data_IF_369234158297
#
_entry.id   IF_369234158297
#
_cell.length_a   1.000
_cell.length_b   1.000
_cell.length_c   1.000
_cell.angle_alpha   90.00
_cell.angle_beta   90.00
_cell.angle_gamma   90.00
#
_symmetry.space_group_name_H-M   'P 1'
#
loop_
_entity.id
_entity.type
_entity.pdbx_description
1 polymer ?
#
# COMPACT_ATOMS: atom_id res chain seq x y z
N UNK A 1 -10.24 7.61 -0.03
CA UNK A 1 -9.30 7.15 -1.27
C UNK A 1 -9.86 5.90 -2.55
N UNK A 2 -8.71 7.06 -3.53
CA UNK A 2 -8.83 5.88 -5.06
C UNK A 2 -8.57 4.61 -5.02
N UNK A 3 -7.25 4.39 -4.90
CA UNK A 3 -6.24 3.54 -4.66
C UNK A 3 -5.02 3.61 -3.94
N UNK A 4 -4.72 2.75 -3.31
CA UNK A 4 -2.95 2.45 -2.62
C UNK A 4 -2.32 1.63 -2.49
N UNK A 5 -0.69 1.56 -3.03
CA UNK A 5 0.13 0.64 -3.09
C UNK A 5 0.94 1.21 -1.49
N UNK A 6 1.06 0.19 -1.39
CA UNK A 6 2.26 -0.40 -0.07
C UNK A 6 3.07 -1.22 -0.11
N UNK A 7 4.53 -1.04 0.45
CA UNK A 7 5.54 -1.65 0.43
C UNK A 7 5.97 -1.80 2.37
N UNK A 8 5.95 -3.26 2.33
CA UNK A 8 6.76 -3.41 4.06
C UNK A 8 7.90 -4.45 4.11
N UNK A 9 8.68 -4.83 4.97
CA UNK A 9 9.99 -5.91 5.08
C UNK A 9 8.65 -6.61 5.93
N UNK A 10 8.33 -6.47 7.17
CA UNK A 10 7.19 -7.23 8.35
C UNK A 10 5.80 -6.45 7.97
N UNK A 11 5.38 -7.31 8.62
CA UNK A 11 3.89 -7.22 8.20
C UNK A 11 3.06 -7.26 9.88
N UNK A 12 2.71 -6.90 10.64
CA UNK A 12 1.43 -7.08 11.15
C UNK A 12 -0.05 -7.03 10.60
N UNK A 13 -0.48 -8.00 11.23
CA UNK A 13 -2.16 -7.82 10.38
C UNK A 13 -3.00 -6.88 11.02
N UNK A 14 -2.71 -6.38 12.36
CA UNK A 14 -3.40 -5.41 12.75
C UNK A 14 -3.39 -4.44 12.58
N UNK A 15 -1.91 -4.01 12.51
CA UNK A 15 -1.00 -2.44 12.21
C UNK A 15 -1.70 -2.34 10.56
N UNK A 16 -2.17 -3.37 9.71
CA UNK A 16 -2.47 -3.10 8.32
C UNK A 16 -4.17 -3.01 8.28
N UNK A 17 -4.81 -3.61 9.38
CA UNK A 17 -6.23 -2.97 9.86
C UNK A 17 -6.60 -1.80 10.27
N UNK A 18 -6.03 -0.92 10.65
CA UNK A 18 -5.78 -0.09 11.74
C UNK A 18 -5.52 1.15 10.44
N UNK A 19 -4.57 0.84 9.54
CA UNK A 19 -4.50 1.55 8.12
C UNK A 19 -5.27 1.72 7.35
N UNK A 20 -5.88 0.65 6.84
CA UNK A 20 -7.38 0.26 5.66
C UNK A 20 -8.36 0.90 6.61
N UNK A 21 -8.67 0.43 7.70
CA UNK A 21 -9.82 1.52 8.61
C UNK A 21 -9.42 2.92 8.62
N UNK A 22 -8.65 3.44 8.91
CA UNK A 22 -8.46 5.35 8.67
C UNK A 22 -8.36 5.49 7.12
N UNK A 23 -7.47 4.67 6.20
CA UNK A 23 -7.90 5.04 4.85
C UNK A 23 -9.67 5.06 4.22
N UNK A 24 -10.54 4.16 5.13
CA UNK A 24 -11.15 3.97 4.84
C UNK A 24 -12.78 5.07 4.75
N UNK A 25 -11.77 5.90 6.36
CA UNK A 25 -13.32 6.27 7.09
C UNK A 25 -12.20 8.23 6.71
N UNK A 26 -11.32 8.32 5.57
CA UNK A 26 -10.88 10.02 5.43
C UNK A 26 -11.95 10.96 4.99
N UNK A 27 -13.00 10.81 5.12
CA UNK A 27 -14.33 11.98 5.08
C UNK A 27 -14.80 12.20 6.01
N UNK A 28 -15.41 11.16 6.97
CA UNK A 28 -16.03 11.22 8.23
C UNK A 28 -15.25 11.19 9.69
N UNK A 29 -14.54 12.00 10.12
CA UNK A 29 -13.38 11.39 11.54
C UNK A 29 -14.21 11.55 12.46
N UNK A 30 -15.75 10.75 12.78
CA UNK A 30 -16.38 11.01 13.52
C UNK A 30 -15.46 9.75 14.95
N UNK A 31 -15.39 10.25 15.78
CA UNK A 31 -14.98 9.21 16.79
C UNK A 31 -15.52 8.17 17.11
N UNK A 32 -16.89 7.99 16.78
CA UNK A 32 -18.44 7.27 17.26
C UNK A 32 -17.96 6.38 15.69
N UNK A 33 -17.70 6.91 15.08
CA UNK A 33 -17.54 5.73 13.82
C UNK A 33 -16.45 5.22 13.87
N UNK A 34 -15.48 4.88 14.49
CA UNK A 34 -14.33 4.21 15.32
C UNK A 34 -14.84 3.58 16.56
N UNK A 35 -15.71 3.46 17.37
CA UNK A 35 -16.52 3.01 18.24
C UNK A 35 -17.27 1.75 17.89
N UNK A 36 -18.03 2.17 16.78
CA UNK A 36 -19.11 1.28 16.13
C UNK A 36 -18.08 -0.08 15.16
N UNK A 37 -17.97 -1.16 15.38
CA UNK A 37 -17.89 -2.66 14.54
C UNK A 37 -18.16 -3.06 13.71
N UNK A 38 -19.15 -2.37 12.81
CA UNK A 38 -19.98 -2.37 11.75
C UNK A 38 -19.54 -1.13 10.62
N UNK A 39 -19.32 0.17 11.49
CA UNK A 39 -18.74 1.37 10.91
C UNK A 39 -17.27 0.74 10.60
N UNK A 40 -16.72 -0.12 11.53
CA UNK A 40 -14.84 -0.15 10.33
C UNK A 40 -15.19 -1.62 10.09
N UNK A 41 -16.09 -2.37 10.35
CA UNK A 41 -16.30 -3.25 8.89
C UNK A 41 -16.26 -2.37 7.34
N UNK A 42 -17.49 -1.67 7.46
CA UNK A 42 -18.02 -0.95 6.13
C UNK A 42 -16.71 -0.23 5.51
N UNK A 43 -16.39 0.62 6.63
CA UNK A 43 -14.83 1.25 6.14
C UNK A 43 -13.84 0.50 5.36
N UNK A 44 -13.32 -0.67 5.98
CA UNK A 44 -12.58 -1.89 5.91
C UNK A 44 -12.94 -2.39 4.37
N UNK A 45 -14.22 -2.85 3.79
CA UNK A 45 -15.11 -3.25 3.19
C UNK A 45 -14.65 -2.31 1.74
N UNK A 46 -15.09 -0.98 2.27
CA UNK A 46 -14.74 -0.35 1.10
C UNK A 46 -13.31 -0.14 0.50
N UNK A 47 -12.10 -0.21 0.84
CA UNK A 47 -10.40 -0.01 1.05
C UNK A 47 -10.60 -1.45 0.46
N UNK A 48 -10.84 -2.33 0.48
CA UNK A 48 -10.24 -4.21 0.54
C UNK A 48 -9.53 -4.23 -0.78
N UNK A 49 -10.65 -3.52 -2.24
CA UNK A 49 -10.02 -4.04 -2.95
C UNK A 49 -9.50 -2.79 -3.88
N UNK A 50 -9.01 -1.53 -3.22
CA UNK A 50 -8.79 -0.24 -3.41
C UNK A 50 -6.90 -0.57 -2.71
N UNK A 51 -6.36 -1.32 -2.07
CA UNK A 51 -5.61 -1.43 -1.35
C UNK A 51 -4.37 -2.78 -2.11
N UNK A 52 -3.09 -2.73 -2.41
CA UNK A 52 -2.27 -3.51 -2.51
C UNK A 52 -1.55 -3.62 -1.76
N UNK A 53 -0.78 -4.06 -0.90
CA UNK A 53 0.04 -4.50 0.22
C UNK A 53 1.57 -5.11 -0.25
N UNK A 54 2.52 -4.79 -0.63
CA UNK A 54 3.67 -5.94 -0.74
C UNK A 54 4.65 -6.02 0.61
N UNK A 55 5.14 -7.36 1.42
CA UNK A 55 5.90 -7.80 2.06
C UNK A 55 6.76 -8.85 1.75
N UNK A 56 7.78 -8.82 2.40
CA UNK A 56 8.74 -10.28 2.27
C UNK A 56 7.55 -11.42 2.73
N UNK A 57 7.79 -12.40 2.06
CA UNK A 57 7.50 -13.93 1.73
C UNK A 57 7.64 -14.56 3.32
N UNK A 58 6.47 -14.77 3.88
CA UNK A 58 7.23 -15.33 5.53
C UNK A 58 7.07 -13.85 6.54
N UNK A 59 7.01 -12.90 6.61
CA UNK A 59 6.88 -11.77 7.42
C UNK A 59 5.88 -11.63 7.87
N UNK A 60 4.62 -12.13 7.50
CA UNK A 60 3.65 -11.69 8.40
C UNK A 60 3.01 -12.24 9.94
N UNK A 61 3.21 -11.47 10.62
CA UNK A 61 2.27 -11.29 11.97
C UNK A 61 1.13 -11.74 11.99
N UNK A 62 0.50 -12.99 12.37
CA UNK A 62 -1.02 -13.04 12.26
C UNK A 62 -1.33 -12.98 13.66
N UNK A 63 -2.70 -12.14 13.95
CA UNK A 63 -3.28 -12.12 15.14
C UNK A 63 -3.50 -13.25 16.43
N UNK A 64 -3.24 -13.34 17.35
CA UNK A 64 -3.35 -14.83 18.29
C UNK A 64 -4.63 -14.88 17.93
N UNK A 65 -5.75 -14.10 17.83
CA UNK A 65 -7.28 -14.43 17.68
C UNK A 65 -7.96 -13.71 16.46
N UNK A 66 -7.64 -14.83 15.37
CA UNK A 66 -7.75 -14.09 13.64
C UNK A 66 -9.20 -14.09 13.67
N UNK A 67 -9.65 -13.29 13.34
CA UNK A 67 -11.24 -12.59 12.76
C UNK A 67 -11.97 -13.24 11.96
N UNK A 68 -12.74 -12.45 11.49
CA UNK A 68 -13.44 -12.26 10.09
C UNK A 68 -13.26 -11.69 9.19
N UNK A 69 -12.35 -10.94 9.40
CA UNK A 69 -11.25 -9.27 8.88
C UNK A 69 -10.85 -9.45 8.35
N UNK A 70 -9.72 -10.74 8.87
CA UNK A 70 -8.49 -11.66 8.30
C UNK A 70 -8.50 -11.98 6.25
N UNK A 71 -9.89 -12.52 6.40
CA UNK A 71 -10.35 -12.40 4.97
C UNK A 71 -10.08 -11.69 4.16
N UNK A 72 -10.61 -10.27 4.71
CA UNK A 72 -10.36 -9.00 4.24
C UNK A 72 -9.24 -8.68 3.65
N UNK A 73 -8.07 -8.83 4.47
CA UNK A 73 -6.86 -8.68 4.51
C UNK A 73 -5.90 -9.54 3.50
N UNK A 74 -6.53 -10.34 3.54
CA UNK A 74 -5.61 -10.75 2.58
C UNK A 74 -6.14 -11.19 1.08
N UNK A 75 -7.27 -10.61 1.40
CA UNK A 75 -7.05 -9.77 -0.32
C UNK A 75 -6.40 -8.35 -0.66
N UNK A 76 -5.94 -7.70 0.30
CA UNK A 76 -4.78 -6.63 -0.40
C UNK A 76 -3.26 -7.45 0.27
N UNK A 77 -3.04 -7.80 0.67
CA UNK A 77 -1.80 -8.38 1.02
C UNK A 77 -0.47 -9.34 -0.67
N UNK A 78 0.24 -9.16 -0.79
CA UNK A 78 0.94 -9.84 -1.71
C UNK A 78 2.38 -9.72 -1.23
N UNK A 79 2.80 -11.42 -1.07
CA UNK A 79 3.94 -12.22 -0.39
C UNK A 79 4.91 -11.98 -1.54
N UNK A 80 6.41 -11.70 -1.65
CA UNK A 80 7.34 -11.60 -2.70
C UNK A 80 8.51 -12.09 -1.74
N UNK A 81 8.73 -13.27 -2.60
CA UNK A 81 9.60 -14.20 -2.61
C UNK A 81 10.69 -14.22 -3.64
N UNK A 82 12.15 -13.30 -2.94
CA UNK A 82 13.43 -13.42 -4.24
C UNK A 82 13.78 -14.27 -4.31
N UNK A 83 14.43 -14.45 -5.68
CA UNK A 83 15.18 -16.13 -6.31
C UNK A 83 16.23 -15.83 -5.48
N UNK A 84 16.78 -17.10 -5.04
CA UNK A 84 18.45 -17.07 -4.76
C UNK A 84 19.74 -16.42 -5.54
N UNK A 85 20.18 -14.79 -5.37
CA UNK A 85 21.11 -14.81 -5.89
C UNK A 85 22.25 -15.59 -6.30
N UNK A 86 22.60 -15.99 -7.23
CA UNK A 86 23.47 -17.18 -7.51
C UNK A 86 25.13 -16.35 -7.61
N UNK A 87 25.18 -15.60 -7.25
CA UNK A 87 26.78 -15.00 -7.03
C UNK A 87 27.25 -14.52 -5.52
N UNK A 88 26.23 -14.26 -5.02
CA UNK A 88 26.36 -14.35 -3.22
C UNK A 88 25.76 -15.25 -2.62
N UNK A 89 25.31 -16.38 -3.28
CA UNK A 89 24.76 -17.33 -2.79
C UNK A 89 23.93 -17.43 -1.72
N UNK A 90 22.85 -15.88 -1.67
CA UNK A 90 22.11 -15.83 -0.36
C UNK A 90 20.67 -15.63 -1.23
N UNK A 91 19.92 -15.45 -0.52
CA UNK A 91 18.45 -14.82 -1.15
C UNK A 91 18.35 -13.52 -0.32
N UNK A 92 17.98 -12.25 -1.47
CA UNK A 92 18.40 -11.37 -1.04
C UNK A 92 16.60 -10.77 -0.51
N UNK A 93 16.40 -9.76 0.40
CA UNK A 93 15.39 -9.30 1.17
C UNK A 93 14.19 -8.44 0.42
N UNK A 94 13.08 -8.42 0.42
CA UNK A 94 12.48 -7.69 -0.36
C UNK A 94 12.47 -6.42 0.97
N UNK A 95 12.47 -5.34 0.63
CA UNK A 95 12.64 -4.47 1.85
C UNK A 95 12.16 -3.13 1.68
N UNK A 96 11.95 -2.36 0.74
CA UNK A 96 11.19 -1.01 0.64
C UNK A 96 9.77 -1.31 1.51
N UNK A 97 9.83 0.68 2.13
CA UNK A 97 8.56 0.59 3.03
C UNK A 97 8.26 2.12 2.84
N UNK A 98 7.10 1.90 1.60
CA UNK A 98 6.76 2.94 1.13
C UNK A 98 5.32 2.75 0.52
N UNK A 99 4.83 4.02 0.58
CA UNK A 99 3.06 4.44 -0.07
C UNK A 99 3.50 5.07 -0.86
N UNK A 100 2.19 4.56 -1.89
CA UNK A 100 1.92 5.59 -2.95
C UNK A 100 0.15 5.43 -3.11
N UNK A 101 -0.18 6.82 -2.48
CA UNK A 101 -1.67 7.21 -2.36
C UNK A 101 -2.53 8.04 -3.44
N UNK A 102 -3.72 7.45 -3.79
CA UNK A 102 -4.37 8.23 -4.97
C UNK A 102 -5.23 8.56 -4.40
N UNK A 103 -5.77 9.75 -4.30
CA UNK A 103 -7.22 10.35 -3.62
C UNK A 103 -8.17 10.99 -4.91
N UNK A 104 -8.73 10.83 -5.24
CA UNK A 104 -10.20 11.93 -6.17
C UNK A 104 -11.69 12.22 -4.79
N UNK A 105 -11.15 13.65 -5.09
CA UNK A 105 -12.37 14.65 -4.40
C UNK A 105 -13.87 14.07 -5.24
N UNK A 106 -14.66 15.28 -4.68
CA UNK A 106 -16.23 14.88 -5.21
C UNK A 106 -15.89 15.29 -6.68
N UNK A 107 -15.59 16.09 -7.04
CA UNK A 107 -15.51 16.92 -8.40
C UNK A 107 -14.54 16.12 -9.26
N UNK A 108 -13.90 14.87 -8.68
CA UNK A 108 -13.28 14.37 -9.94
C UNK A 108 -11.41 14.36 -9.83
N UNK A 109 -10.98 15.80 -9.24
CA UNK A 109 -9.71 16.30 -9.31
C UNK A 109 -8.77 14.88 -8.64
N UNK A 110 -7.76 14.50 -9.11
CA UNK A 110 -7.19 13.69 -8.62
C UNK A 110 -5.89 14.12 -7.74
N UNK A 111 -5.58 13.45 -6.46
CA UNK A 111 -4.47 13.83 -5.40
C UNK A 111 -3.44 12.79 -5.58
N UNK A 112 -1.68 12.71 -5.59
CA UNK A 112 -1.34 11.78 -5.16
C UNK A 112 -0.25 12.01 -4.38
N UNK A 113 -0.20 10.96 -3.09
CA UNK A 113 0.72 11.39 -2.13
C UNK A 113 1.90 10.12 -1.75
N UNK A 114 3.46 10.24 -2.19
CA UNK A 114 4.40 9.53 -2.67
C UNK A 114 4.79 9.36 -0.49
N UNK A 115 4.74 8.21 0.11
CA UNK A 115 5.62 8.09 1.18
C UNK A 115 6.42 7.15 1.32
N UNK A 116 7.94 7.48 2.10
CA UNK A 116 8.93 7.12 2.53
C UNK A 116 8.99 6.77 4.33
N UNK A 117 9.23 5.75 4.54
CA UNK A 117 9.42 4.98 5.82
C UNK A 117 10.38 4.48 6.00
N UNK A 118 11.25 4.62 7.35
CA UNK A 118 12.16 3.67 8.15
C UNK A 118 11.75 3.09 8.73
N UNK A 119 10.37 2.27 9.48
CA UNK A 119 9.62 1.22 10.11
C UNK A 119 8.75 0.56 9.22
N UNK A 120 9.19 -0.77 9.66
CA UNK A 120 7.74 -1.63 8.89
C UNK A 120 6.19 -1.55 9.30
N UNK A 121 5.48 -1.93 8.68
CA UNK A 121 4.04 -1.78 9.36
C UNK A 121 3.57 -2.84 10.10
N UNK A 122 4.36 -2.60 11.55
CA UNK A 122 4.45 -3.00 12.55
C UNK A 122 4.08 -2.12 13.73
N UNK A 123 3.12 -2.55 14.92
CA UNK A 123 3.39 -2.17 16.44
C UNK A 123 4.61 -2.17 17.09
N UNK A 124 5.35 -1.70 16.96
CA UNK A 124 6.54 -1.79 17.38
C UNK A 124 7.20 -0.62 18.07
N UNK A 125 7.75 -0.30 19.22
CA UNK A 125 8.31 0.98 20.13
C UNK A 125 9.48 1.75 19.38
N UNK A 126 9.82 1.38 18.10
CA UNK A 126 11.33 2.10 17.25
C UNK A 126 10.50 3.29 16.75
N UNK A 127 12.01 4.26 16.92
CA UNK A 127 11.78 5.31 16.19
C UNK A 127 11.61 5.38 14.38
N UNK A 128 10.76 6.40 13.94
CA UNK A 128 10.41 6.37 13.12
C UNK A 128 10.86 7.67 12.13
N UNK A 129 11.59 7.36 10.75
CA UNK A 129 11.51 8.59 10.37
C UNK A 129 10.23 8.37 8.58
N UNK A 130 9.85 9.17 8.63
CA UNK A 130 9.21 9.68 7.09
C UNK A 130 9.26 10.55 6.74
N UNK A 131 9.24 10.60 5.25
CA UNK A 131 9.19 11.54 4.58
C UNK A 131 7.75 11.48 3.58
N UNK A 132 7.39 12.72 3.24
CA UNK A 132 5.96 12.30 2.43
C UNK A 132 6.22 13.62 0.98
N UNK A 133 5.79 13.30 -0.08
CA UNK A 133 5.79 14.37 -1.20
C UNK A 133 4.17 14.28 -1.80
N UNK A 134 3.60 15.08 -1.73
CA UNK A 134 2.69 15.26 -2.61
C UNK A 134 2.43 15.98 -4.08
N UNK A 135 1.56 14.96 -4.85
CA UNK A 135 1.54 15.75 -6.08
C UNK A 135 1.67 17.18 -6.52
N UNK A 136 2.20 17.49 -7.80
CA UNK A 136 1.83 19.27 -8.16
C UNK A 136 1.43 18.88 -9.18
N UNK A 137 0.74 20.44 -9.68
CA UNK A 137 0.25 20.29 -11.27
C UNK A 137 1.52 21.07 -11.96
N UNK A 138 3.03 21.22 -11.49
CA UNK A 138 3.88 21.24 -12.24
C UNK A 138 4.68 20.60 -13.59
N UNK A 139 4.36 20.63 -14.32
CA UNK A 139 4.50 19.93 -15.79
C UNK A 139 6.03 20.09 -15.79
N UNK A 140 7.00 20.51 -15.31
CA UNK A 140 8.43 20.71 -15.75
C UNK A 140 8.77 19.63 -15.11
N UNK A 141 8.60 18.56 -14.18
CA UNK A 141 9.71 17.66 -13.29
C UNK A 141 8.89 16.33 -14.18
N UNK A 142 8.47 16.15 -15.13
CA UNK A 142 7.48 14.63 -15.15
C UNK A 142 8.59 13.24 -15.42
N UNK A 143 10.26 13.68 -15.64
CA UNK A 143 10.85 12.85 -15.07
C UNK A 143 11.45 12.17 -14.08
N UNK A 144 11.20 12.88 -12.87
CA UNK A 144 11.34 12.62 -12.02
C UNK A 144 10.86 11.18 -11.70
N UNK A 145 9.48 11.19 -11.94
CA UNK A 145 8.41 10.36 -11.76
C UNK A 145 8.72 8.76 -12.41
N UNK A 146 9.46 8.58 -13.39
CA UNK A 146 9.86 7.23 -13.87
C UNK A 146 10.46 6.89 -13.29
N UNK A 147 11.19 6.70 -11.79
CA UNK A 147 12.04 5.77 -11.19
C UNK A 147 10.60 5.10 -10.28
N UNK A 148 9.56 6.11 -10.19
CA UNK A 148 8.19 5.45 -9.02
C UNK A 148 7.40 4.40 -10.22
N UNK A 149 7.66 4.94 -11.57
CA UNK A 149 6.82 4.20 -12.23
C UNK A 149 7.49 2.48 -12.45
N UNK A 150 8.67 2.99 -12.72
CA UNK A 150 9.86 1.79 -12.98
C UNK A 150 9.59 0.74 -12.00
N UNK A 151 9.29 1.26 -10.85
CA UNK A 151 9.53 0.19 -9.41
C UNK A 151 7.98 -0.12 -9.05
N UNK A 152 6.61 0.20 -9.53
CA UNK A 152 5.39 -0.06 -9.82
C UNK A 152 5.02 -1.14 -11.01
N UNK A 153 6.14 -0.81 -11.67
CA UNK A 153 6.07 -2.29 -12.83
C UNK A 153 6.69 -3.43 -12.38
N UNK A 154 7.52 -3.01 -11.72
CA UNK A 154 8.42 -4.22 -11.08
C UNK A 154 7.48 -4.68 -9.92
N UNK A 155 6.96 -4.11 -9.04
CA UNK A 155 5.71 -4.95 -8.24
C UNK A 155 4.47 -5.42 -9.15
N UNK A 156 4.16 -4.81 -10.14
CA UNK A 156 3.46 -5.93 -10.62
C UNK A 156 3.89 -7.50 -11.26
N UNK A 157 5.34 -7.41 -11.42
CA UNK A 157 5.68 -8.91 -11.81
C UNK A 157 6.08 -9.78 -10.50
N UNK A 158 5.52 -9.04 -9.65
CA UNK A 158 5.48 -9.83 -8.06
C UNK A 158 3.93 -10.90 -7.74
N UNK A 159 3.18 -9.91 -8.32
CA UNK A 159 2.16 -10.38 -8.28
C UNK A 159 1.71 -11.73 -8.45
N UNK A 160 1.67 -13.37 -7.98
CA UNK A 160 2.02 -14.11 -9.14
C UNK A 160 0.53 -14.30 -8.94
N UNK A 161 -0.27 -15.59 -10.29
CA UNK A 161 -0.83 -15.76 -10.79
C UNK A 161 -1.98 -16.53 -9.85
N UNK A 162 -1.66 -16.88 -9.35
CA UNK A 162 -2.03 -17.74 -7.72
C UNK A 162 -2.55 -16.66 -7.06
N UNK A 163 -2.12 -15.85 -6.73
CA UNK A 163 -2.75 -14.50 -5.83
C UNK A 163 -4.22 -14.54 -5.65
N UNK A 164 -4.49 -14.18 -4.73
CA UNK A 164 -5.95 -14.11 -4.71
C UNK A 164 -6.51 -12.95 -5.52
N UNK A 165 -7.16 -12.85 -6.25
CA UNK A 165 -7.40 -11.50 -7.61
C UNK A 165 -6.41 -10.95 -7.98
N UNK A 166 -5.25 -11.36 -8.10
CA UNK A 166 -4.24 -11.10 -9.43
C UNK A 166 -4.42 -9.97 -10.07
N UNK A 167 -5.50 -10.18 -11.09
CA UNK A 167 -5.84 -9.45 -12.27
C UNK A 167 -6.11 -8.13 -12.20
N UNK A 168 -7.14 -8.23 -10.40
CA UNK A 168 -7.25 -7.11 -9.67
C UNK A 168 -6.12 -5.98 -9.86
N UNK A 169 -5.47 -6.43 -8.72
CA UNK A 169 -3.94 -5.74 -8.15
C UNK A 169 -3.50 -5.85 -9.11
N UNK A 170 -2.98 -6.24 -10.27
CA UNK A 170 -2.06 -5.66 -11.45
C UNK A 170 -2.76 -4.48 -12.13
N UNK A 171 -4.25 -4.91 -12.21
CA UNK A 171 -4.98 -3.51 -13.16
C UNK A 171 -4.91 -2.33 -12.06
N UNK A 172 -5.06 -2.15 -10.80
CA UNK A 172 -4.78 -0.91 -9.71
C UNK A 172 -3.23 -0.73 -9.84
N UNK A 173 -2.35 -1.57 -9.52
CA UNK A 173 -0.81 -0.54 -10.27
C UNK A 173 -0.68 -0.23 -10.96
N UNK A 174 -1.19 -0.85 -11.72
CA UNK A 174 -1.10 -0.01 -13.85
C UNK A 174 -1.69 1.17 -13.85
N UNK A 175 -2.80 1.36 -13.65
CA UNK A 175 -3.68 2.50 -13.55
C UNK A 175 -3.20 3.55 -12.72
N UNK A 176 -2.77 3.05 -11.05
CA UNK A 176 -1.66 4.13 -10.98
C UNK A 176 -0.23 4.39 -11.24
N UNK A 177 0.21 3.44 -11.90
CA UNK A 177 2.12 4.40 -12.48
C UNK A 177 0.85 5.10 -13.93
N UNK A 178 -0.16 4.94 -14.46
CA UNK A 178 -0.74 5.08 -15.75
C UNK A 178 -0.91 7.14 -15.59
N UNK A 179 -1.23 6.99 -14.17
CA UNK A 179 -2.00 8.20 -13.71
C UNK A 179 -0.79 8.96 -13.00
N UNK A 180 0.02 8.75 -12.21
CA UNK A 180 1.39 9.69 -11.92
C UNK A 180 2.52 9.81 -13.36
N UNK A 181 2.21 9.29 -14.13
CA UNK A 181 3.14 9.65 -15.19
C UNK A 181 3.71 10.94 -15.59
N UNK A 182 2.42 11.70 -15.11
CA UNK A 182 2.25 13.11 -15.70
C UNK A 182 2.20 14.08 -14.65
N UNK A 183 2.55 13.35 -13.57
CA UNK A 183 2.78 14.26 -12.12
C UNK A 183 3.91 14.58 -11.64
N UNK A 184 4.26 15.91 -11.00
CA UNK A 184 5.46 15.80 -10.43
C UNK A 184 5.49 15.71 -8.56
N UNK A 185 6.19 15.20 -7.57
CA UNK A 185 5.88 15.43 -6.92
C UNK A 185 7.07 16.16 -5.89
N UNK A 186 6.42 17.05 -5.16
CA UNK A 186 7.28 18.06 -4.11
C UNK A 186 6.75 17.89 -2.44
N UNK A 187 8.18 18.77 -2.04
CA UNK A 187 7.74 18.94 -0.61
C UNK A 187 6.73 19.90 -0.28
#
# INVERSE_FOLDING_TARGET
>A
LDRAVGTTYSLDLEALTAVAICLGLSEETDSKLMQNPIGMLNALQKVSDKIVLFCEAGQIKVPTKPTALSILLEKMVVEVALPKDRQLGRYPAFHPKTWILAYVNAEGDKKYRFVVMSRNLTFDRSWDISFAMDSSKNVRQKKKTLPICDFLDYLVTNVHNTSNNAGKKRNLIRGLCADIKDVSFSL
#
